data_IF_013209669559
#
_entry.id   IF_013209669559
#
_cell.length_a   1.000
_cell.length_b   1.000
_cell.length_c   1.000
_cell.angle_alpha   90.00
_cell.angle_beta   90.00
_cell.angle_gamma   90.00
#
_symmetry.space_group_name_H-M   'P 1'
#
loop_
_entity.id
_entity.type
_entity.pdbx_description
1 polymer ?
#
# COMPACT_ATOMS: atom_id res chain seq x y z
N UNK A 1 -19.33 -2.34 1.76
CA UNK A 1 -19.59 -3.55 1.50
C UNK A 1 -19.44 -4.15 0.53
N UNK A 2 -18.52 -5.18 0.07
CA UNK A 2 -18.81 -6.18 -1.40
C UNK A 2 -17.97 -5.56 -2.82
N UNK A 3 -17.24 -4.27 -2.26
CA UNK A 3 -16.27 -3.59 -3.05
C UNK A 3 -15.25 -4.35 -3.98
N UNK A 4 -14.89 -5.56 -3.17
CA UNK A 4 -13.77 -6.61 -3.55
C UNK A 4 -12.50 -6.37 -2.48
N UNK A 5 -12.45 -5.47 -1.37
CA UNK A 5 -11.32 -4.98 -0.95
C UNK A 5 -10.56 -6.65 -0.80
N UNK A 6 -11.33 -7.47 -0.09
CA UNK A 6 -10.79 -9.06 0.69
C UNK A 6 -10.13 -9.71 -0.33
N UNK A 7 -11.13 -9.45 -1.47
CA UNK A 7 -10.30 -10.50 -3.05
C UNK A 7 -8.83 -9.43 -3.58
N UNK A 8 -9.17 -8.31 -3.46
CA UNK A 8 -7.73 -7.78 -3.64
C UNK A 8 -6.79 -7.87 -2.90
N UNK A 9 -7.30 -7.53 -1.48
CA UNK A 9 -5.58 -7.98 -0.44
C UNK A 9 -5.31 -9.04 -0.73
N UNK A 10 -5.93 -9.83 -0.77
CA UNK A 10 -5.95 -11.54 -0.87
C UNK A 10 -4.86 -11.96 -2.12
N UNK A 11 -4.91 -11.04 -2.97
CA UNK A 11 -4.66 -10.96 -4.47
C UNK A 11 -3.36 -10.23 -4.45
N UNK A 12 -3.16 -9.68 -3.37
CA UNK A 12 -1.80 -9.07 -3.35
C UNK A 12 -1.02 -9.56 -2.49
N UNK A 13 -1.32 -10.05 -1.51
CA UNK A 13 -0.49 -10.88 -0.37
C UNK A 13 -0.45 -12.34 -0.12
N UNK A 14 -1.02 -13.04 -1.29
CA UNK A 14 -0.96 -14.56 -1.58
C UNK A 14 0.58 -14.80 -2.40
N UNK A 15 1.49 -15.88 -2.09
CA UNK A 15 1.88 -16.34 -3.08
C UNK A 15 1.48 -16.79 -4.15
N UNK A 16 0.09 -17.67 -4.17
CA UNK A 16 -0.45 -18.76 -5.14
C UNK A 16 -1.34 -17.81 -5.69
N UNK A 17 -1.59 -17.50 -7.00
CA UNK A 17 -2.15 -16.69 -8.06
C UNK A 17 -3.55 -17.70 -7.92
N UNK A 18 -3.90 -18.87 -7.37
CA UNK A 18 -5.08 -19.57 -7.51
C UNK A 18 -5.64 -19.83 -5.93
N UNK A 19 -6.72 -19.51 -5.44
CA UNK A 19 -7.21 -20.12 -4.04
C UNK A 19 -8.91 -19.71 -3.81
N UNK A 20 -9.93 -20.24 -4.11
CA UNK A 20 -11.63 -20.59 -3.38
C UNK A 20 -12.08 -19.65 -2.67
N UNK A 21 -12.97 -18.95 -3.65
CA UNK A 21 -13.98 -18.05 -3.23
C UNK A 21 -14.96 -18.02 -1.56
N UNK A 22 -13.82 -17.63 -0.40
CA UNK A 22 -15.01 -17.62 0.46
C UNK A 22 -15.04 -16.25 1.29
N UNK A 23 -16.66 -16.03 0.55
CA UNK A 23 -16.84 -14.37 1.13
C UNK A 23 -16.94 -14.47 3.01
N UNK A 24 -15.92 -13.70 2.82
CA UNK A 24 -15.48 -13.22 4.41
C UNK A 24 -15.77 -11.60 4.46
N UNK A 25 -16.80 -11.27 5.52
CA UNK A 25 -16.61 -9.67 5.96
C UNK A 25 -15.84 -10.14 7.11
N UNK A 26 -14.64 -9.48 6.93
CA UNK A 26 -13.80 -9.49 7.92
C UNK A 26 -13.77 -8.33 8.96
N UNK A 27 -13.99 -9.02 10.37
CA UNK A 27 -14.40 -8.46 11.56
C UNK A 27 -13.21 -7.97 12.37
N UNK A 28 -12.27 -8.28 11.89
CA UNK A 28 -11.10 -8.24 12.41
C UNK A 28 -9.62 -7.28 11.37
N UNK A 29 -9.04 -6.79 11.92
CA UNK A 29 -8.03 -6.18 10.95
C UNK A 29 -6.85 -7.42 10.70
N UNK A 30 -6.62 -7.92 9.59
CA UNK A 30 -5.36 -8.73 8.92
C UNK A 30 -4.99 -8.08 8.57
N UNK A 31 -3.21 -7.73 9.33
CA UNK A 31 -2.30 -7.30 8.17
C UNK A 31 -1.26 -8.23 7.61
N UNK A 32 -0.77 -8.16 6.43
CA UNK A 32 -0.05 -8.98 5.56
C UNK A 32 0.82 -8.30 4.76
N UNK A 33 1.76 -9.07 4.58
CA UNK A 33 2.98 -8.47 3.70
C UNK A 33 2.24 -8.67 1.96
N UNK A 34 2.93 -7.24 1.09
CA UNK A 34 3.46 -7.69 -0.30
C UNK A 34 3.70 -8.31 -1.16
N UNK A 35 2.87 -9.29 -1.41
CA UNK A 35 3.41 -10.82 -2.11
C UNK A 35 3.73 -10.35 -3.51
N UNK A 36 4.97 -10.94 -4.58
CA UNK A 36 5.87 -11.40 -3.49
C UNK A 36 7.14 -10.23 -2.89
N UNK A 37 7.23 -10.16 -1.94
CA UNK A 37 7.50 -9.18 -0.66
C UNK A 37 8.80 -7.89 -1.44
N UNK A 38 8.23 -6.30 -1.44
CA UNK A 38 9.04 -5.81 -1.51
C UNK A 38 9.78 -5.46 -0.55
N UNK A 39 11.33 -4.68 -1.12
CA UNK A 39 12.26 -4.26 -0.13
C UNK A 39 12.50 -2.58 -0.39
N UNK A 40 12.00 -1.71 0.79
CA UNK A 40 11.71 -2.39 2.03
C UNK A 40 10.21 -3.17 2.01
N UNK A 41 9.95 -3.53 3.15
CA UNK A 41 8.62 -4.43 3.21
C UNK A 41 7.58 -3.68 3.35
N UNK A 42 6.56 -3.77 2.54
CA UNK A 42 5.45 -3.47 2.22
C UNK A 42 3.90 -3.88 2.95
N UNK A 43 3.51 -3.23 3.94
CA UNK A 43 2.49 -4.06 4.86
C UNK A 43 1.23 -3.60 3.86
N UNK A 44 -0.08 -4.83 3.93
CA UNK A 44 -1.45 -4.25 3.44
C UNK A 44 -2.36 -4.75 4.77
N UNK A 45 -3.07 -4.00 4.85
CA UNK A 45 -4.22 -3.99 5.85
C UNK A 45 -5.37 -4.28 5.50
N UNK A 46 -6.17 -4.85 5.53
CA UNK A 46 -8.03 -4.91 5.44
C UNK A 46 -8.53 -4.40 6.48
N UNK A 47 -9.37 -3.48 6.35
CA UNK A 47 -10.36 -2.63 7.26
C UNK A 47 -11.48 -2.96 6.95
N UNK A 48 -12.08 -3.21 8.23
CA UNK A 48 -13.72 -3.50 8.17
C UNK A 48 -14.45 -2.48 6.92
N UNK A 49 -14.91 -2.62 6.01
CA UNK A 49 -15.63 -1.80 4.84
C UNK A 49 -16.84 -1.22 5.58
N UNK A 50 -16.74 0.18 5.40
CA UNK A 50 -17.96 1.44 6.04
C UNK A 50 -19.27 0.64 5.53
N UNK A 51 -20.22 0.22 6.14
CA UNK A 51 -21.77 0.32 5.99
C UNK A 51 -22.30 1.42 6.02
N UNK A 52 -23.48 1.24 5.25
CA UNK A 52 -23.91 2.47 4.87
C UNK A 52 -24.95 3.18 6.25
N UNK A 53 -24.58 2.95 7.29
CA UNK A 53 -25.40 3.60 8.19
C UNK A 53 -24.47 3.17 9.67
N UNK A 54 -23.09 3.95 9.79
CA UNK A 54 -22.70 3.61 10.98
C UNK A 54 -23.59 4.34 12.32
N UNK A 55 -24.13 3.03 13.57
CA UNK A 55 -24.59 4.40 14.35
C UNK A 55 -23.62 4.59 15.17
N UNK A 56 -23.87 5.91 15.59
CA UNK A 56 -22.58 7.20 16.11
C UNK A 56 -22.34 5.69 17.85
N UNK A 57 -22.96 5.14 18.23
CA UNK A 57 -22.39 4.25 19.16
C UNK A 57 -21.65 3.31 18.81
N UNK A 58 -21.27 3.20 17.38
CA UNK A 58 -20.29 1.93 17.17
C UNK A 58 -18.79 2.85 17.04
N UNK A 59 -18.71 3.86 16.73
CA UNK A 59 -17.38 4.86 16.74
C UNK A 59 -16.72 4.66 17.68
N UNK A 60 -17.08 3.89 19.00
CA UNK A 60 -15.94 3.61 19.80
C UNK A 60 -15.14 2.87 19.51
N UNK A 61 -16.21 1.36 19.05
CA UNK A 61 -15.67 0.21 18.95
C UNK A 61 -14.37 0.05 17.50
N UNK A 62 -14.96 0.93 16.43
CA UNK A 62 -14.42 1.26 15.61
C UNK A 62 -12.83 2.17 15.56
N UNK A 63 -12.87 2.57 16.61
CA UNK A 63 -11.81 3.65 16.51
C UNK A 63 -10.33 2.83 16.79
N UNK A 64 -10.16 1.65 16.56
CA UNK A 64 -8.59 1.19 16.55
C UNK A 64 -8.60 1.04 14.86
N UNK A 65 -9.24 0.87 14.16
CA UNK A 65 -9.61 0.39 12.78
C UNK A 65 -9.36 1.83 12.21
N UNK A 66 -10.03 2.95 12.70
CA UNK A 66 -9.54 4.31 12.49
C UNK A 66 -8.35 4.60 12.90
N UNK A 67 -7.66 4.18 13.82
CA UNK A 67 -6.55 4.51 14.02
C UNK A 67 -5.45 3.98 12.78
N UNK A 68 -5.85 2.69 12.66
CA UNK A 68 -4.56 2.13 11.49
C UNK A 68 -4.82 3.26 10.28
N UNK A 69 -6.20 3.71 9.74
CA UNK A 69 -6.08 4.32 8.87
C UNK A 69 -5.85 5.71 8.62
N UNK A 70 -5.47 6.26 10.07
CA UNK A 70 -4.63 7.26 9.88
C UNK A 70 -3.19 7.53 10.21
N UNK A 71 -2.61 6.28 10.26
CA UNK A 71 -1.34 5.41 10.36
C UNK A 71 -0.87 5.34 9.35
N UNK A 72 -1.74 5.27 8.05
CA UNK A 72 -1.29 4.42 6.80
C UNK A 72 -0.42 5.13 5.60
N UNK A 73 0.39 5.10 5.41
CA UNK A 73 1.50 5.80 4.11
C UNK A 73 0.38 5.91 2.95
N UNK A 74 -0.54 4.94 2.70
CA UNK A 74 -1.17 4.82 1.63
C UNK A 74 -2.53 4.39 1.79
N UNK A 75 -3.44 5.22 1.78
CA UNK A 75 -5.20 4.51 1.81
C UNK A 75 -5.54 4.53 0.24
N UNK A 76 -6.06 3.27 0.05
CA UNK A 76 -6.55 2.78 -0.90
C UNK A 76 -8.50 2.53 -1.48
N UNK A 77 -9.23 3.56 -1.60
CA UNK A 77 -10.56 3.37 -1.83
C UNK A 77 -10.93 2.95 -2.88
N UNK A 78 -11.28 1.30 -2.33
CA UNK A 78 -11.66 0.32 -3.35
C UNK A 78 -13.27 0.22 -3.20
N UNK A 79 -13.50 0.42 -4.54
CA UNK A 79 -14.97 0.55 -5.15
C UNK A 79 -15.61 -0.34 -6.03
N UNK A 80 -16.97 -0.58 -6.12
CA UNK A 80 -17.46 -1.71 -7.14
C UNK A 80 -17.80 -0.53 -8.34
N UNK A 81 -17.26 -0.95 -9.49
CA UNK A 81 -17.53 0.48 -10.55
C UNK A 81 -18.90 -0.35 -11.30
N UNK A 82 -19.47 -1.24 -10.99
CA UNK A 82 -20.40 -1.54 -11.77
C UNK A 82 -21.65 -1.29 -10.53
N UNK A 83 -21.46 -0.86 -9.31
CA UNK A 83 -22.63 -0.47 -8.50
C UNK A 83 -23.33 1.01 -9.28
N UNK A 84 -23.93 1.24 -8.92
CA UNK A 84 -24.32 2.38 -9.57
C UNK A 84 -24.97 3.55 -8.02
N UNK A 85 -24.15 3.03 -6.82
CA UNK A 85 -24.70 3.94 -5.69
C UNK A 85 -22.72 3.93 -5.29
N UNK A 86 -21.77 4.32 -5.79
CA UNK A 86 -20.77 3.49 -5.70
C UNK A 86 -20.15 4.99 -5.29
N UNK A 87 -20.70 6.15 -6.19
CA UNK A 87 -20.20 7.78 -5.70
C UNK A 87 -20.96 8.10 -4.69
N UNK A 88 -22.43 7.52 -4.06
CA UNK A 88 -22.42 7.74 -2.60
C UNK A 88 -21.68 7.57 -1.33
N UNK A 89 -21.45 5.59 -1.54
CA UNK A 89 -20.64 5.21 -0.82
C UNK A 89 -18.68 5.71 -1.12
N UNK A 90 -18.76 6.30 -2.08
CA UNK A 90 -17.09 7.10 -1.80
C UNK A 90 -16.78 8.17 -0.89
N UNK A 91 -18.22 9.20 -1.42
CA UNK A 91 -18.47 10.65 -0.24
C UNK A 91 -18.74 10.06 1.14
N UNK A 92 -20.00 8.70 1.84
CA UNK A 92 -19.18 8.43 2.85
C UNK A 92 -18.31 8.31 3.66
N UNK A 93 -17.74 7.48 2.92
CA UNK A 93 -16.35 7.15 3.33
C UNK A 93 -15.42 8.69 3.24
N UNK A 94 -15.47 9.28 2.34
CA UNK A 94 -14.35 10.20 2.44
C UNK A 94 -15.11 11.42 3.92
N UNK A 95 -16.05 11.45 4.09
CA UNK A 95 -16.38 12.09 5.18
C UNK A 95 -16.55 11.48 6.57
N UNK A 96 -16.47 9.98 6.46
CA UNK A 96 -15.98 9.51 7.93
C UNK A 96 -14.29 9.48 8.04
N UNK A 97 -13.66 9.50 6.99
CA UNK A 97 -11.69 10.15 6.96
C UNK A 97 -11.87 11.55 6.88
N UNK A 98 -12.87 12.52 6.94
CA UNK A 98 -12.54 13.60 7.44
C UNK A 98 -12.90 13.73 9.41
N UNK A 99 -13.45 13.04 9.35
CA UNK A 99 -13.95 12.75 10.97
C UNK A 99 -13.16 12.44 11.80
N UNK A 100 -12.16 11.05 11.26
CA UNK A 100 -11.02 10.80 11.85
C UNK A 100 -9.71 11.44 11.98
N UNK A 101 -9.52 12.71 10.72
CA UNK A 101 -8.17 13.13 10.53
C UNK A 101 -7.32 12.69 9.55
N UNK A 102 -7.89 11.51 9.11
CA UNK A 102 -7.37 10.77 8.13
C UNK A 102 -7.14 11.34 6.65
N UNK A 103 -8.15 12.26 5.98
CA UNK A 103 -8.56 12.68 5.05
C UNK A 103 -6.56 13.59 4.32
N UNK A 104 -6.31 13.42 5.20
CA UNK A 104 -4.33 14.16 4.58
C UNK A 104 -3.89 13.26 4.28
N UNK A 105 -3.67 12.19 4.52
CA UNK A 105 -3.18 10.59 4.09
C UNK A 105 -3.29 10.21 3.07
N UNK A 106 -2.39 10.04 1.84
CA UNK A 106 -1.72 9.79 0.75
C UNK A 106 -3.27 8.93 0.16
N UNK A 107 -3.92 9.13 -1.05
CA UNK A 107 -5.25 7.90 -1.17
C UNK A 107 -5.00 7.88 -2.90
N UNK A 108 -5.82 6.57 -3.37
CA UNK A 108 -5.89 6.28 -4.72
C UNK A 108 -7.44 5.66 -4.34
N UNK A 109 -7.94 6.19 -5.33
CA UNK A 109 -9.37 5.30 -5.69
C UNK A 109 -9.24 4.00 -6.94
N UNK A 110 -9.54 3.09 -6.17
CA UNK A 110 -9.46 1.35 -6.99
C UNK A 110 -10.81 1.55 -7.79
N UNK A 111 -11.27 1.62 -9.05
CA UNK A 111 -12.31 1.14 -9.52
C UNK A 111 -12.62 -0.44 -9.59
N UNK A 112 -12.61 -1.17 -8.79
CA UNK A 112 -12.93 -2.66 -8.73
C UNK A 112 -14.06 -3.31 -10.02
N UNK A 113 -13.66 -3.96 -10.68
CA UNK A 113 -14.85 -4.88 -11.06
C UNK A 113 -15.09 -4.14 -12.65
N UNK A 114 -14.35 -3.99 -13.17
CA UNK A 114 -14.37 -3.64 -14.32
C UNK A 114 -14.64 -4.56 -15.71
N UNK A 115 -14.37 -5.47 -15.18
CA UNK A 115 -15.02 -6.79 -15.69
C UNK A 115 -16.77 -7.07 -16.26
N UNK A 116 -17.45 -6.50 -15.15
CA UNK A 116 -18.57 -6.34 -15.47
C UNK A 116 -19.68 -5.27 -15.97
N UNK A 117 -18.19 -3.92 -16.40
CA UNK A 117 -19.25 -3.14 -17.47
C UNK A 117 -18.60 -2.95 -18.96
N UNK A 118 -19.61 -2.46 -19.53
CA UNK A 118 -19.35 -2.22 -20.88
C UNK A 118 -17.84 -1.13 -21.29
N UNK A 119 -17.54 -1.48 -22.43
CA UNK A 119 -16.84 -0.33 -22.81
C UNK A 119 -17.18 1.27 -22.84
N UNK A 120 -18.30 1.73 -23.22
CA UNK A 120 -18.76 3.05 -23.58
C UNK A 120 -19.02 3.40 -21.62
N UNK A 121 -18.95 2.78 -20.84
CA UNK A 121 -19.32 2.89 -19.21
C UNK A 121 -17.87 3.06 -18.62
N UNK A 122 -16.95 2.19 -19.07
CA UNK A 122 -15.78 2.09 -18.47
C UNK A 122 -14.91 3.39 -19.12
N UNK A 123 -14.84 3.70 -20.59
CA UNK A 123 -14.59 5.16 -20.78
C UNK A 123 -15.10 6.71 -20.39
N UNK A 124 -16.42 6.90 -19.95
CA UNK A 124 -16.75 7.52 -19.37
C UNK A 124 -16.58 7.45 -18.01
N UNK A 125 -16.19 6.72 -17.12
CA UNK A 125 -15.83 6.37 -15.62
C UNK A 125 -14.27 6.92 -15.61
N UNK A 126 -13.81 6.64 -16.91
CA UNK A 126 -11.94 6.72 -16.79
C UNK A 126 -11.88 8.36 -17.01
N UNK A 127 -13.00 8.97 -18.23
CA UNK A 127 -13.20 10.23 -18.06
C UNK A 127 -13.16 11.05 -17.09
N UNK A 128 -14.28 10.57 -16.18
CA UNK A 128 -14.86 11.23 -14.91
C UNK A 128 -13.57 10.96 -13.55
N UNK A 129 -12.82 10.08 -13.87
CA UNK A 129 -12.03 9.53 -12.66
C UNK A 129 -10.22 9.47 -13.42
N UNK A 130 -9.96 10.80 -14.06
CA UNK A 130 -8.78 10.35 -14.48
C UNK A 130 -7.45 9.19 -13.67
N UNK A 131 -7.57 9.60 -12.57
CA UNK A 131 -6.29 9.60 -11.54
C UNK A 131 -6.81 8.00 -11.23
N UNK A 132 -7.65 7.87 -11.40
CA UNK A 132 -8.04 6.36 -10.68
C UNK A 132 -7.63 4.79 -11.00
N UNK A 133 -7.10 3.80 -10.51
CA UNK A 133 -7.14 2.67 -11.03
C UNK A 133 -7.97 1.76 -11.17
N UNK A 134 -8.40 1.88 -12.31
CA UNK A 134 -9.40 0.81 -12.83
C UNK A 134 -9.00 -0.85 -13.20
N UNK A 135 -9.50 -1.92 -12.38
CA UNK A 135 -9.12 -3.06 -12.32
C UNK A 135 -10.25 -3.94 -11.92
N UNK A 136 -10.07 -5.37 -12.39
CA UNK A 136 -10.93 -6.33 -12.02
C UNK A 136 -10.07 -7.27 -11.24
N UNK A 137 -10.29 -7.37 -9.92
CA UNK A 137 -9.22 -8.28 -8.66
C UNK A 137 -9.22 -9.79 -9.39
N UNK A 138 -10.31 -10.36 -10.22
CA UNK A 138 -10.35 -11.42 -10.77
C UNK A 138 -9.04 -11.47 -11.93
N UNK A 139 -8.12 -10.34 -12.25
CA UNK A 139 -7.28 -10.70 -13.35
C UNK A 139 -6.18 -10.46 -13.39
N UNK A 140 -5.43 -11.36 -12.87
CA UNK A 140 -4.01 -11.49 -12.60
C UNK A 140 -2.85 -10.06 -12.95
N UNK A 141 -2.95 -9.70 -14.04
CA UNK A 141 -2.65 -8.66 -15.01
C UNK A 141 -3.15 -7.05 -13.94
N UNK A 142 -4.43 -7.05 -13.98
CA UNK A 142 -4.63 -6.05 -13.39
C UNK A 142 -4.35 -5.85 -11.57
N UNK A 143 -4.16 -6.91 -11.07
CA UNK A 143 -3.47 -7.03 -9.55
C UNK A 143 -1.87 -6.73 -9.56
N UNK A 144 -1.38 -7.30 -10.69
CA UNK A 144 0.16 -7.32 -10.57
C UNK A 144 0.55 -5.30 -11.08
N UNK A 145 -0.59 -4.60 -11.43
CA UNK A 145 -0.49 -3.15 -12.05
C UNK A 145 -0.56 -2.72 -10.56
N UNK A 146 -1.58 -3.19 -10.01
CA UNK A 146 -1.74 -2.41 -8.72
C UNK A 146 -0.52 -2.67 -7.84
N UNK A 147 -0.03 -3.57 -7.83
CA UNK A 147 1.01 -4.03 -7.03
C UNK A 147 2.31 -3.03 -7.64
N UNK A 148 2.88 -2.79 -8.80
CA UNK A 148 3.52 -1.93 -9.18
C UNK A 148 3.05 -0.68 -9.20
N UNK A 149 2.33 -0.03 -9.09
CA UNK A 149 2.03 1.02 -8.60
C UNK A 149 1.90 1.59 -6.90
N UNK A 150 1.51 0.70 -6.05
CA UNK A 150 2.06 0.70 -4.89
C UNK A 150 3.57 0.69 -4.85
N UNK A 151 3.86 -0.12 -5.00
CA UNK A 151 5.18 0.07 -4.78
C UNK A 151 5.99 1.31 -5.55
N UNK A 152 6.17 1.89 -6.50
CA UNK A 152 6.83 3.12 -7.74
C UNK A 152 6.38 3.96 -6.65
N UNK A 153 4.79 4.41 -6.00
CA UNK A 153 4.28 4.96 -5.17
C UNK A 153 5.48 5.43 -3.76
N UNK A 154 5.67 4.32 -3.03
CA UNK A 154 6.66 4.35 -2.05
C UNK A 154 8.43 4.46 -2.79
N UNK A 155 8.81 3.91 -3.62
CA UNK A 155 10.01 4.14 -4.03
C UNK A 155 10.03 5.56 -4.55
N UNK A 156 9.20 6.10 -5.06
CA UNK A 156 8.86 7.91 -5.53
C UNK A 156 9.55 8.14 -4.15
N UNK A 157 9.38 8.54 -3.04
CA UNK A 157 9.50 8.85 -1.94
C UNK A 157 10.54 8.71 -1.15
N UNK A 158 11.48 7.77 -1.75
CA UNK A 158 12.94 7.25 -1.00
C UNK A 158 13.82 8.21 -1.38
N UNK A 159 14.89 8.48 -0.52
CA UNK A 159 15.88 8.69 -0.33
C UNK A 159 16.99 8.29 -0.84
N UNK A 160 18.00 8.79 -2.01
CA UNK A 160 19.23 8.08 -2.07
C UNK A 160 20.04 8.36 -1.65
N UNK A 161 21.63 7.48 -0.89
CA UNK A 161 22.71 8.21 -0.58
C UNK A 161 23.63 7.52 -0.47
N UNK A 162 24.68 7.76 -0.80
CA UNK A 162 25.90 7.28 -0.79
C UNK A 162 26.72 7.01 0.51
N UNK A 163 26.55 6.10 1.05
CA UNK A 163 27.24 5.48 1.89
C UNK A 163 28.65 4.64 2.13
N UNK A 164 29.56 5.02 3.01
CA UNK A 164 30.64 4.70 3.13
C UNK A 164 30.72 3.40 4.37
N UNK A 165 30.89 2.52 3.91
CA UNK A 165 30.31 1.00 5.79
C UNK A 165 32.09 0.45 5.29
N UNK A 166 32.35 0.70 6.63
CA UNK A 166 34.29 0.42 7.07
C UNK A 166 33.62 -1.16 7.13
N UNK A 167 34.69 -2.09 6.78
CA UNK A 167 34.79 -3.30 6.27
C UNK A 167 34.42 -4.09 8.07
N UNK A 168 34.96 -3.42 9.21
CA UNK A 168 34.50 -3.73 10.29
C UNK A 168 32.56 -3.80 10.94
N UNK A 169 32.17 -3.04 9.97
CA UNK A 169 30.69 -2.46 10.07
C UNK A 169 30.22 -3.52 9.03
N UNK A 170 30.71 -4.41 8.37
CA UNK A 170 30.01 -5.43 7.03
C UNK A 170 28.65 -5.30 7.69
N UNK A 171 28.60 -6.01 8.74
CA UNK A 171 26.90 -6.43 9.01
C UNK A 171 25.77 -5.33 8.39
N UNK A 172 26.28 -3.67 8.42
CA UNK A 172 25.30 -2.78 8.03
C UNK A 172 24.74 -2.83 6.63
N UNK A 173 26.02 -3.42 5.71
CA UNK A 173 25.39 -4.10 4.16
C UNK A 173 24.72 -5.04 3.98
N UNK A 174 23.84 -5.99 4.80
CA UNK A 174 23.24 -6.95 4.52
C UNK A 174 21.94 -6.21 5.16
N UNK A 175 21.83 -5.19 6.53
CA UNK A 175 20.71 -4.95 6.91
C UNK A 175 20.38 -3.61 5.79
N UNK A 176 21.27 -2.61 5.02
CA UNK A 176 20.68 -2.25 3.87
C UNK A 176 19.74 -3.00 3.11
N UNK A 177 20.32 -4.05 2.64
CA UNK A 177 19.65 -4.87 1.49
C UNK A 177 18.43 -5.97 2.52
N UNK A 178 18.04 -5.62 3.49
CA UNK A 178 16.68 -5.34 3.91
C UNK A 178 15.65 -4.82 4.32
N UNK A 179 16.69 -3.38 4.80
CA UNK A 179 15.95 -2.24 4.91
C UNK A 179 15.39 -1.30 3.66
N UNK A 180 16.02 -1.41 2.36
CA UNK A 180 16.32 -0.72 1.35
C UNK A 180 16.56 -1.21 -0.12
N UNK A 181 16.63 -0.51 -0.78
CA UNK A 181 17.30 -1.18 -2.08
C UNK A 181 18.90 -0.62 -2.32
N UNK A 182 20.01 -2.08 -2.01
CA UNK A 182 21.03 -1.05 -2.79
C UNK A 182 21.28 -1.39 -3.98
N UNK A 183 21.57 -0.27 -4.79
CA UNK A 183 21.56 0.13 -6.32
C UNK A 183 23.36 -0.14 -6.83
N UNK A 184 23.88 0.02 -6.07
CA UNK A 184 25.73 -0.46 -5.84
C UNK A 184 26.01 -0.65 -5.13
N UNK A 185 27.58 -1.87 -5.17
CA UNK A 185 28.31 -1.58 -4.56
C UNK A 185 29.59 -1.69 -4.67
N UNK A 186 30.26 -0.80 -4.44
CA UNK A 186 31.94 -0.74 -5.08
C UNK A 186 33.00 -0.91 -3.59
N UNK A 187 33.57 -2.27 -3.80
CA UNK A 187 34.34 -2.39 -2.28
C UNK A 187 36.25 -1.42 -2.70
N UNK A 188 36.16 -0.82 -1.61
CA UNK A 188 37.36 0.29 -1.83
C UNK A 188 38.49 -0.26 -0.66
N UNK A 189 39.73 0.15 -0.42
CA UNK A 189 40.66 -0.27 0.33
C UNK A 189 40.38 -0.25 1.65
N UNK A 190 39.21 0.65 2.21
CA UNK A 190 38.90 0.60 3.86
C UNK A 190 37.57 0.17 3.91
N UNK A 191 36.89 0.09 2.91
CA UNK A 191 35.50 -0.23 3.26
C UNK A 191 34.47 -1.02 1.70
N UNK A 192 33.25 -0.34 1.64
CA UNK A 192 32.60 -0.96 0.96
C UNK A 192 31.99 0.49 0.34
N UNK A 193 31.97 1.06 -0.45
CA UNK A 193 30.74 2.38 -0.59
C UNK A 193 29.63 1.56 -1.77
N UNK A 194 28.66 2.50 -1.13
CA UNK A 194 26.93 1.57 -1.08
C UNK A 194 25.95 2.66 -1.60
N UNK A 195 25.37 3.07 -2.90
CA UNK A 195 24.49 3.53 -3.22
C UNK A 195 22.73 2.95 -2.56
N UNK A 196 22.64 3.24 -1.46
CA UNK A 196 21.41 2.72 -1.36
C UNK A 196 20.47 3.65 -1.20
N UNK A 197 18.89 3.57 -1.35
CA UNK A 197 17.59 3.86 -1.49
C UNK A 197 16.44 3.35 -0.74
N UNK A 198 16.52 3.97 0.30
CA UNK A 198 15.19 3.62 1.18
C UNK A 198 14.01 4.80 1.61
N UNK A 199 13.24 4.81 2.58
CA UNK A 199 12.37 5.66 3.31
C UNK A 199 13.83 6.21 3.84
N UNK A 200 13.42 8.18 3.88
CA UNK A 200 14.60 8.96 4.32
C UNK A 200 14.83 8.81 5.88
N UNK A 201 13.93 8.11 6.27
CA UNK A 201 14.28 7.87 8.04
C UNK A 201 15.39 6.74 8.53
N UNK A 202 14.89 5.77 7.35
CA UNK A 202 15.94 4.71 6.89
C UNK A 202 17.37 5.08 7.14
N UNK A 203 17.06 5.79 5.81
CA UNK A 203 18.73 6.34 5.32
C UNK A 203 19.31 7.28 6.51
N UNK A 204 19.11 7.73 7.25
CA UNK A 204 19.29 9.03 8.53
C UNK A 204 19.59 8.31 9.04
N UNK A 205 19.15 6.70 9.90
CA UNK A 205 19.22 6.08 10.49
C UNK A 205 21.35 5.20 10.47
N UNK A 206 21.09 4.53 9.46
CA UNK A 206 22.36 4.63 8.64
C UNK A 206 23.43 5.39 8.28
N UNK A 207 23.48 6.45 7.95
CA UNK A 207 24.21 7.72 8.60
C UNK A 207 24.45 7.79 9.87
N UNK A 208 23.68 8.19 10.70
CA UNK A 208 23.73 8.66 12.30
C UNK A 208 24.77 6.77 12.89
N UNK A 209 24.46 5.92 12.32
CA UNK A 209 25.35 4.50 13.01
C UNK A 209 26.78 4.60 12.21
N UNK A 210 26.74 5.11 10.58
CA UNK A 210 28.35 5.13 9.94
C UNK A 210 29.08 6.24 10.96
N UNK A 211 28.38 7.37 11.57
CA UNK A 211 28.99 8.45 12.15
C UNK A 211 29.70 8.07 13.39
N UNK A 212 29.00 7.20 13.95
CA UNK A 212 29.64 6.96 15.26
C UNK A 212 30.59 5.27 15.35
N UNK A 213 31.20 5.18 14.37
CA UNK A 213 31.99 3.90 13.73
C UNK A 213 33.16 4.48 13.16
N UNK A 214 33.34 5.61 12.71
CA UNK A 214 34.48 6.34 12.21
C UNK A 214 34.74 7.65 13.65
#
# INVERSE_FOLDING_TARGET
>A
TNAGKSSLMRALTSSEVYGEDKRCATLDTTVRALQPEAKPRILVSDTVGFIKQLPHDLVASFKSTLDEAHEASLLLHVVDAADAGFREQLEVTRSVLREIGADQAPSRLVMNKIDRLTPATLAELQAEFPDAWFISAKRTEDVLTVRARIIAFFESRYAEAELSVPYTEQRLVSEMHEQGRVVSEKYEDDGVKVIFRSDPEVVDSFRARLARAT
#
